data_IF_386079833155
#
_entry.id   IF_386079833155
#
_cell.length_a   1.000
_cell.length_b   1.000
_cell.length_c   1.000
_cell.angle_alpha   90.00
_cell.angle_beta   90.00
_cell.angle_gamma   90.00
#
_symmetry.space_group_name_H-M   'P 1'
#
loop_
_entity.id
_entity.type
_entity.pdbx_description
1 polymer ?
#
# COMPACT_ATOMS: atom_id res chain seq x y z
N UNK A 1 13.41 3.42 -7.25
CA UNK A 1 12.48 3.85 -6.45
C UNK A 1 11.81 2.66 -4.94
N UNK A 2 11.40 3.06 -4.39
CA UNK A 2 11.17 2.16 -2.60
C UNK A 2 10.09 1.22 -3.06
N UNK A 3 10.22 0.57 -2.64
CA UNK A 3 9.00 -1.37 -2.75
C UNK A 3 8.87 -1.43 -1.40
N UNK A 4 7.62 -1.50 -1.06
CA UNK A 4 6.76 -1.39 0.33
C UNK A 4 5.87 -2.44 0.13
N UNK A 5 5.68 -3.62 1.39
CA UNK A 5 5.02 -4.52 1.52
C UNK A 5 3.30 -3.94 1.73
N UNK A 6 2.30 -3.50 1.61
CA UNK A 6 1.34 -3.58 1.74
C UNK A 6 0.25 -4.50 2.09
N UNK A 7 -0.45 -4.86 3.16
CA UNK A 7 -1.67 -5.33 2.89
C UNK A 7 -2.99 -5.47 1.87
N UNK A 8 -3.70 -5.99 1.34
CA UNK A 8 -4.70 -5.46 0.79
C UNK A 8 -5.57 -6.52 1.08
N UNK A 9 -6.61 -6.40 0.81
CA UNK A 9 -7.78 -6.93 1.73
C UNK A 9 -8.46 -7.46 0.32
N UNK A 10 -8.74 -8.45 -0.50
CA UNK A 10 -9.57 -8.42 -1.72
C UNK A 10 -10.77 -9.58 -1.22
N UNK A 11 -11.75 -8.92 -0.72
CA UNK A 11 -12.79 -10.05 -0.73
C UNK A 11 -12.54 -10.30 0.86
N UNK A 12 -12.29 -11.48 1.27
CA UNK A 12 -12.32 -11.97 2.32
C UNK A 12 -10.69 -12.14 2.56
N UNK A 13 -10.00 -12.68 1.73
CA UNK A 13 -8.26 -12.66 2.19
C UNK A 13 -7.57 -11.39 1.82
N UNK A 14 -6.71 -11.20 2.94
CA UNK A 14 -6.16 -10.78 3.69
C UNK A 14 -4.13 -10.79 2.80
N UNK A 15 -3.94 -10.53 1.57
CA UNK A 15 -2.74 -10.80 0.82
C UNK A 15 -1.63 -10.14 0.63
N UNK A 16 -0.66 -10.15 1.32
CA UNK A 16 0.48 -9.14 1.36
C UNK A 16 1.18 -9.17 0.03
N UNK A 17 1.16 -8.15 -0.72
CA UNK A 17 1.75 -7.62 -2.36
C UNK A 17 2.46 -6.86 -1.98
N UNK A 18 3.58 -6.89 -2.75
CA UNK A 18 5.13 -5.81 -3.03
C UNK A 18 4.09 -4.45 -3.74
N UNK A 19 4.71 -3.41 -3.27
CA UNK A 19 3.85 -2.25 -3.99
C UNK A 19 4.78 -1.23 -4.01
N UNK A 20 4.68 -0.28 -5.03
CA UNK A 20 6.10 0.61 -4.95
C UNK A 20 5.40 1.90 -4.52
N UNK A 21 6.10 2.56 -3.43
CA UNK A 21 5.79 3.67 -2.54
C UNK A 21 5.81 4.90 -3.80
N UNK A 22 5.23 5.73 -4.21
CA UNK A 22 5.52 6.95 -5.16
C UNK A 22 5.35 7.75 -4.18
N UNK A 23 4.55 8.31 -2.89
CA UNK A 23 4.15 9.36 -2.24
C UNK A 23 4.13 8.83 -0.76
N UNK A 24 4.75 9.53 -0.10
CA UNK A 24 4.27 9.73 1.74
C UNK A 24 4.62 10.99 1.92
N UNK A 25 2.92 11.07 2.50
CA UNK A 25 2.12 12.44 3.30
C UNK A 25 2.31 11.97 4.90
N UNK A 26 2.11 12.86 5.58
CA UNK A 26 2.01 12.84 7.29
C UNK A 26 1.39 11.74 7.48
N UNK A 27 -0.04 11.40 6.54
CA UNK A 27 -0.75 10.90 7.22
C UNK A 27 -1.13 9.50 6.32
N UNK A 28 -0.96 9.39 5.32
CA UNK A 28 -0.95 9.05 4.25
C UNK A 28 0.03 8.27 3.35
N UNK A 29 -0.30 7.51 2.47
CA UNK A 29 1.04 6.92 1.30
C UNK A 29 0.25 6.21 0.13
N UNK A 30 0.85 7.56 -0.82
CA UNK A 30 0.08 6.87 -2.01
C UNK A 30 1.53 5.60 -2.70
N UNK A 31 0.29 4.64 -3.21
CA UNK A 31 1.50 3.47 -3.35
C UNK A 31 0.97 2.77 -4.63
N UNK A 32 1.75 1.98 -5.28
CA UNK A 32 1.39 1.47 -6.74
C UNK A 32 1.02 0.09 -6.89
N UNK A 33 0.08 -0.70 -7.07
CA UNK A 33 0.09 -2.11 -6.92
C UNK A 33 0.73 -2.55 -8.41
N UNK A 34 1.00 -3.74 -8.39
CA UNK A 34 1.28 -4.74 -9.32
C UNK A 34 0.03 -4.25 -10.76
N UNK A 35 -0.86 -4.56 -10.38
CA UNK A 35 -2.07 -4.36 -11.64
C UNK A 35 -1.91 -2.81 -12.58
N UNK A 36 -0.64 -2.11 -11.66
CA UNK A 36 -0.41 -0.55 -12.23
C UNK A 36 -1.49 0.07 -11.19
N UNK A 37 -2.36 -0.12 -10.31
CA UNK A 37 -3.96 0.80 -10.15
C UNK A 37 -2.51 1.22 -9.06
N UNK A 38 -3.44 3.20 -8.32
CA UNK A 38 -2.96 3.50 -7.77
C UNK A 38 -3.99 3.68 -6.73
N UNK A 39 -3.39 3.08 -5.63
CA UNK A 39 -4.57 3.35 -4.17
C UNK A 39 -3.60 4.31 -2.28
N UNK A 40 -4.51 5.20 -2.21
CA UNK A 40 -3.74 5.97 -1.48
C UNK A 40 -4.48 5.07 0.02
N UNK A 41 -3.44 4.79 0.76
CA UNK A 41 -3.68 4.04 2.42
C UNK A 41 -3.15 5.05 3.40
N UNK A 42 -3.63 5.21 4.54
CA UNK A 42 -3.72 5.71 5.82
C UNK A 42 -2.36 5.22 6.87
N UNK A 43 -1.54 5.41 6.93
CA UNK A 43 -0.29 5.25 7.54
C UNK A 43 -0.52 4.91 8.81
N UNK A 44 -1.98 5.13 9.52
CA UNK A 44 -1.85 4.69 10.99
C UNK A 44 -2.75 3.15 11.09
N UNK A 45 -2.81 2.50 10.01
CA UNK A 45 -3.37 1.07 10.31
C UNK A 45 -2.63 -0.17 9.85
N UNK A 46 -1.29 0.16 9.20
CA UNK A 46 -0.45 -1.06 8.70
C UNK A 46 0.99 -0.40 9.16
N UNK A 47 1.46 0.72 10.22
CA UNK A 47 2.17 0.33 11.06
C UNK A 47 2.00 -0.53 12.41
N UNK A 48 2.42 -1.16 12.33
CA UNK A 48 2.83 -2.33 13.76
C UNK A 48 4.21 -2.88 13.47
#
# INVERSE_FOLDING_TARGET
>A
MKKIKVFINEGNERKLVDVELLESRKYTVRVRLPDGNIITRKKKRDLE
#
